data_IF_742615824212
#
_entry.id   IF_742615824212
#
_cell.length_a   1.000
_cell.length_b   1.000
_cell.length_c   1.000
_cell.angle_alpha   90.00
_cell.angle_beta   90.00
_cell.angle_gamma   90.00
#
_symmetry.space_group_name_H-M   'P 1'
#
loop_
_entity.id
_entity.type
_entity.pdbx_description
1 polymer ?
#
# COMPACT_ATOMS: atom_id res chain seq x y z
N UNK A 1 13.49 -0.65 -8.06
CA UNK A 1 11.96 -0.87 -7.84
C UNK A 1 11.72 -1.89 -9.41
N UNK A 2 12.15 -1.41 -10.62
CA UNK A 2 11.66 -1.92 -11.67
C UNK A 2 11.66 -3.23 -12.03
N UNK A 3 13.20 -3.82 -11.63
CA UNK A 3 13.67 -5.09 -11.23
C UNK A 3 12.67 -6.49 -10.43
N UNK A 4 12.18 -5.33 -9.31
CA UNK A 4 11.62 -6.59 -8.53
C UNK A 4 10.08 -6.85 -9.41
N UNK A 5 9.51 -6.52 -10.22
CA UNK A 5 8.36 -6.77 -10.84
C UNK A 5 8.97 -8.46 -11.48
N UNK A 6 8.45 -9.37 -11.64
CA UNK A 6 8.37 -10.57 -12.29
C UNK A 6 7.49 -10.39 -13.86
N UNK A 7 7.84 -10.48 -14.79
CA UNK A 7 6.82 -10.08 -16.30
C UNK A 7 5.59 -10.63 -16.36
N UNK A 8 4.83 -10.62 -17.12
CA UNK A 8 3.45 -10.99 -16.83
C UNK A 8 3.51 -12.14 -17.76
N UNK A 9 4.31 -12.53 -18.54
CA UNK A 9 4.35 -13.35 -19.26
C UNK A 9 5.70 -14.40 -19.38
N UNK A 10 6.06 -14.99 -17.92
CA UNK A 10 7.18 -15.66 -17.25
C UNK A 10 7.53 -16.92 -17.78
N UNK A 11 8.74 -17.77 -17.87
CA UNK A 11 8.77 -18.96 -18.22
C UNK A 11 8.11 -20.11 -17.45
N UNK A 12 7.77 -21.04 -17.47
CA UNK A 12 6.07 -21.93 -17.03
C UNK A 12 7.03 -22.17 -15.55
N UNK A 13 8.03 -22.24 -14.88
CA UNK A 13 8.49 -22.51 -13.66
C UNK A 13 8.68 -21.40 -12.67
N UNK A 14 8.24 -19.89 -13.09
CA UNK A 14 8.17 -18.66 -12.89
C UNK A 14 6.77 -18.21 -12.75
N UNK A 15 6.22 -17.43 -11.49
CA UNK A 15 4.78 -16.42 -11.36
C UNK A 15 5.09 -15.22 -11.56
N UNK A 16 3.98 -14.62 -12.51
CA UNK A 16 3.67 -13.36 -12.90
C UNK A 16 3.80 -12.49 -11.56
N UNK A 17 3.97 -11.26 -11.00
CA UNK A 17 3.49 -10.28 -10.11
C UNK A 17 2.15 -9.90 -10.77
N UNK A 18 1.26 -10.78 -9.31
CA UNK A 18 -0.29 -9.98 -9.30
C UNK A 18 -0.45 -8.68 -8.75
N UNK A 19 0.26 -8.38 -7.87
CA UNK A 19 0.09 -7.65 -7.19
C UNK A 19 1.13 -7.12 -6.34
N UNK A 20 1.10 -5.18 -5.81
CA UNK A 20 2.33 -4.92 -4.87
C UNK A 20 1.46 -4.21 -3.59
N UNK A 21 2.21 -5.45 -2.35
CA UNK A 21 1.85 -4.52 -1.08
C UNK A 21 2.49 -3.69 -0.80
N UNK A 22 1.97 -2.87 -0.44
CA UNK A 22 3.01 -1.34 0.58
C UNK A 22 2.26 -1.52 2.42
N UNK A 23 2.67 -1.63 2.95
CA UNK A 23 2.49 -1.32 4.33
C UNK A 23 2.68 0.07 4.90
N UNK A 24 1.90 0.69 5.28
CA UNK A 24 2.04 2.24 5.66
C UNK A 24 1.37 2.57 6.83
N UNK A 25 1.53 2.77 8.62
CA UNK A 25 3.11 3.21 8.97
C UNK A 25 3.64 1.26 8.56
N UNK A 26 5.29 1.12 8.47
CA UNK A 26 5.71 0.10 8.19
C UNK A 26 5.90 -0.60 9.61
N UNK A 27 5.16 -1.72 9.79
CA UNK A 27 5.43 -2.31 11.56
C UNK A 27 6.67 -3.25 11.05
N UNK A 28 7.37 -3.54 10.60
CA UNK A 28 9.08 -4.25 10.57
C UNK A 28 10.16 -2.96 10.43
N UNK A 29 9.94 -2.05 10.62
CA UNK A 29 10.74 -0.92 10.50
C UNK A 29 10.52 -0.16 11.51
N UNK A 30 9.71 -0.40 12.93
CA UNK A 30 9.53 0.25 13.54
C UNK A 30 8.43 1.57 13.37
N UNK A 31 7.27 1.04 12.76
CA UNK A 31 6.01 2.26 12.31
C UNK A 31 6.45 3.33 11.79
N UNK A 32 8.11 3.55 11.01
CA UNK A 32 8.22 4.54 9.64
C UNK A 32 6.93 4.81 8.94
N UNK A 33 6.53 5.76 8.82
CA UNK A 33 5.67 6.56 7.66
C UNK A 33 6.83 6.27 6.27
N UNK A 34 5.83 5.72 5.41
CA UNK A 34 6.63 6.22 4.04
C UNK A 34 6.18 6.97 3.38
N UNK A 35 7.45 7.75 2.71
CA UNK A 35 6.97 9.25 2.01
C UNK A 35 6.14 9.39 1.43
N UNK A 36 5.18 10.02 0.92
CA UNK A 36 4.09 9.92 -0.11
C UNK A 36 4.30 9.44 -1.15
N UNK A 37 6.12 10.82 -2.08
CA UNK A 37 6.47 10.49 -3.32
C UNK A 37 7.13 8.93 -3.24
N UNK A 38 7.52 7.92 -2.31
CA UNK A 38 7.80 6.75 -2.33
C UNK A 38 6.66 5.71 -2.99
N UNK A 39 5.35 6.16 -2.07
CA UNK A 39 3.82 5.51 -2.22
C UNK A 39 3.58 5.40 -4.16
N UNK A 40 3.77 7.15 -4.72
CA UNK A 40 3.36 7.51 -6.19
C UNK A 40 4.47 6.89 -7.09
N UNK A 41 5.65 7.34 -6.16
CA UNK A 41 6.84 6.14 -7.44
C UNK A 41 6.29 4.80 -7.41
N UNK A 42 6.52 3.67 -6.48
CA UNK A 42 5.74 2.42 -6.32
C UNK A 42 4.26 2.48 -7.36
N UNK A 43 3.40 3.18 -7.29
CA UNK A 43 2.15 3.35 -8.01
C UNK A 43 2.29 3.66 -9.57
N UNK A 44 3.16 4.85 -9.75
CA UNK A 44 3.70 4.71 -11.10
C UNK A 44 4.34 3.71 -11.83
N UNK A 45 5.31 2.63 -11.16
CA UNK A 45 5.71 1.45 -11.61
C UNK A 45 5.45 0.55 -12.00
N UNK A 46 4.34 0.58 -10.89
CA UNK A 46 2.81 -0.90 -11.28
C UNK A 46 2.01 -0.40 -12.24
N UNK A 47 1.59 0.47 -12.08
CA UNK A 47 0.67 1.11 -13.34
C UNK A 47 1.56 0.66 -15.00
N UNK A 48 2.73 1.20 -15.15
CA UNK A 48 3.46 0.64 -16.09
C UNK A 48 3.45 0.03 -16.63
N UNK A 49 3.45 -1.49 -15.43
CA UNK A 49 3.02 -2.82 -15.73
C UNK A 49 1.93 -3.61 -15.77
N UNK A 50 1.13 -2.70 -15.26
CA UNK A 50 -0.50 -3.19 -15.27
C UNK A 50 -0.40 -4.65 -14.24
N UNK A 51 0.14 -3.49 -12.89
CA UNK A 51 0.02 -4.50 -11.68
C UNK A 51 -0.62 -3.69 -10.82
N UNK A 52 -1.75 -4.12 -10.07
CA UNK A 52 -1.99 -3.38 -8.96
C UNK A 52 -1.24 -3.51 -7.58
N UNK A 53 -1.63 -1.76 -7.19
CA UNK A 53 -1.01 -1.42 -5.65
C UNK A 53 -2.19 -1.74 -4.38
N UNK A 54 -1.82 -2.61 -3.61
CA UNK A 54 -2.80 -3.16 -2.63
C UNK A 54 -1.94 -2.23 -0.91
N UNK A 55 -2.99 -1.21 -0.65
CA UNK A 55 -1.79 -0.41 0.43
C UNK A 55 -2.45 -1.15 1.86
N UNK A 56 -1.61 -1.93 2.97
CA UNK A 56 -1.77 -2.36 4.26
C UNK A 56 -1.75 -1.36 5.05
N UNK A 57 -3.44 -0.72 5.36
CA UNK A 57 -3.41 0.77 6.07
C UNK A 57 -4.07 0.51 7.29
N UNK A 58 -3.67 -0.66 8.11
CA UNK A 58 -3.96 -0.90 9.63
C UNK A 58 -3.54 -0.25 10.63
N UNK A 59 -2.63 0.87 9.86
CA UNK A 59 -2.46 2.39 10.78
C UNK A 59 -2.32 3.36 10.06
N UNK A 60 -3.05 3.62 9.20
CA UNK A 60 -3.36 4.59 8.02
C UNK A 60 -3.53 6.20 8.77
N UNK A 61 -4.29 6.17 9.31
CA UNK A 61 -4.59 7.17 10.37
C UNK A 61 -3.58 8.04 11.14
N UNK A 62 -2.38 7.03 11.43
CA UNK A 62 -1.51 7.41 12.04
C UNK A 62 -0.30 8.08 11.43
N UNK A 63 -0.08 7.23 9.99
CA UNK A 63 0.78 8.02 8.71
C UNK A 63 -0.04 9.20 8.62
N UNK A 64 -0.97 9.66 8.45
CA UNK A 64 -1.80 10.83 7.99
C UNK A 64 -1.59 12.06 9.37
N UNK A 65 -1.76 11.53 10.68
CA UNK A 65 -1.14 12.60 11.22
C UNK A 65 0.10 12.51 11.48
N UNK A 66 1.23 11.80 11.21
CA UNK A 66 2.45 12.09 11.18
C UNK A 66 3.08 12.72 10.21
N UNK A 67 2.62 12.97 8.60
CA UNK A 67 2.84 13.83 7.72
C UNK A 67 2.03 14.52 7.44
N UNK A 68 0.98 15.28 8.53
CA UNK A 68 0.19 15.98 8.21
C UNK A 68 -0.98 15.93 6.82
N UNK A 69 -1.07 14.57 6.04
CA UNK A 69 -1.59 14.42 4.75
C UNK A 69 -2.85 13.79 5.08
N UNK A 70 -3.79 13.89 4.44
CA UNK A 70 -5.18 13.45 4.80
C UNK A 70 -5.20 12.11 4.10
N UNK A 71 -6.12 11.15 4.71
CA UNK A 71 -6.30 9.78 4.49
C UNK A 71 -6.02 9.51 3.08
N UNK A 72 -7.23 9.84 2.83
CA UNK A 72 -7.73 9.79 0.73
C UNK A 72 -6.26 10.53 -0.10
N UNK A 73 -6.04 11.14 0.53
CA UNK A 73 -4.56 11.70 -0.07
C UNK A 73 -3.26 10.53 -0.47
N UNK A 74 -2.93 10.09 0.36
CA UNK A 74 -2.27 9.05 1.02
C UNK A 74 -2.39 7.78 -0.33
N UNK A 75 -3.53 7.59 -0.49
CA UNK A 75 -4.21 6.36 -0.99
C UNK A 75 -4.40 6.35 -2.05
N UNK A 76 -4.43 7.24 -2.86
CA UNK A 76 -5.34 8.52 -4.17
C UNK A 76 -4.73 7.04 -5.36
N UNK A 77 -3.54 7.21 -5.40
CA UNK A 77 -2.88 6.19 -6.71
C UNK A 77 -3.10 4.44 -6.05
N UNK A 78 -3.54 4.47 -5.40
CA UNK A 78 -3.21 3.04 -4.90
C UNK A 78 -5.24 2.12 -5.44
N UNK A 79 -4.65 0.94 -5.61
CA UNK A 79 -5.38 0.25 -6.68
C UNK A 79 -6.76 -0.04 -5.02
N UNK A 80 -6.26 -0.57 -4.17
CA UNK A 80 -6.92 -0.67 -2.91
C UNK A 80 -6.15 -0.26 -1.88
N UNK A 81 -6.99 0.04 -0.57
CA UNK A 81 -6.48 -0.12 0.87
C UNK A 81 -7.35 -0.88 1.57
N UNK A 82 -7.04 -1.39 2.78
CA UNK A 82 -7.18 -1.85 3.82
C UNK A 82 -7.03 -0.85 5.05
N UNK A 83 -7.76 -0.46 6.44
CA UNK A 83 -7.50 -0.22 7.14
C UNK A 83 -7.98 -0.79 8.43
N UNK A 84 -7.61 -1.02 9.49
CA UNK A 84 -8.03 -1.54 10.71
C UNK A 84 -8.56 -0.52 11.89
N UNK A 85 -9.76 -1.02 12.35
CA UNK A 85 -10.23 0.09 12.98
C UNK A 85 -9.77 -0.02 14.78
N UNK A 86 -9.26 -1.17 15.07
CA UNK A 86 -9.44 -1.65 16.40
C UNK A 86 -8.19 -0.61 16.78
N UNK A 87 -6.76 0.13 15.82
CA UNK A 87 -5.39 0.28 16.07
C UNK A 87 -5.67 1.86 16.51
N UNK A 88 -5.87 2.85 15.76
CA UNK A 88 -5.83 4.51 16.30
C UNK A 88 -6.98 4.91 16.61
N UNK A 89 -8.22 4.57 15.97
CA UNK A 89 -9.49 4.11 16.09
C UNK A 89 -10.39 3.69 17.67
N UNK A 90 -9.70 2.52 18.05
CA UNK A 90 -9.96 2.41 19.71
C UNK A 90 -10.90 1.58 19.63
N UNK A 91 -11.61 0.61 18.17
CA UNK A 91 -12.81 0.13 17.84
C UNK A 91 -12.05 -1.48 18.59
N UNK A 92 -13.51 -2.34 19.41
CA UNK A 92 -12.91 -3.61 19.86
C UNK A 92 -12.62 -4.93 18.67
N UNK A 93 -13.18 -4.48 17.89
CA UNK A 93 -12.48 -5.64 16.73
C UNK A 93 -13.02 -4.71 15.08
N UNK A 94 -12.56 -5.19 14.15
CA UNK A 94 -12.96 -4.49 12.56
C UNK A 94 -12.00 -4.37 11.60
N UNK A 95 -12.29 -4.43 10.36
CA UNK A 95 -11.33 -3.86 9.57
C UNK A 95 -12.32 -3.74 8.09
N UNK A 96 -11.83 -2.54 7.36
CA UNK A 96 -12.61 -2.59 6.18
C UNK A 96 -11.72 -2.51 4.76
N UNK A 97 -11.91 -2.46 3.94
CA UNK A 97 -11.19 -2.73 2.54
C UNK A 97 -12.19 -1.62 1.31
N UNK A 98 -11.49 -1.06 0.80
CA UNK A 98 -11.99 0.14 -0.29
C UNK A 98 -11.25 0.15 -1.44
N UNK A 99 -11.80 0.04 -2.56
CA UNK A 99 -11.22 0.17 -3.95
C UNK A 99 -11.56 0.77 -4.85
N UNK A 100 -11.01 1.42 -6.09
CA UNK A 100 -11.41 2.20 -7.09
C UNK A 100 -12.29 1.58 -8.34
#
# INVERSE_FOLDING_TARGET
LKEKFRPANPDIHEPSTGVVCLENTNNRRGGRVLPQSFIQQVCDISRDRGVPVLLDGARLLYAAVHSGILPHEIVIDCSSVSMCLSKGLGAPVGSVVAGA
#
